data_IF_000989839143
#
_entry.id   IF_000989839143
#
_cell.length_a   1.000
_cell.length_b   1.000
_cell.length_c   1.000
_cell.angle_alpha   90.00
_cell.angle_beta   90.00
_cell.angle_gamma   90.00
#
_symmetry.space_group_name_H-M   'P 1'
#
loop_
_entity.id
_entity.type
_entity.pdbx_description
1 polymer ?
#
# COMPACT_ATOMS: atom_id res chain seq x y z
N UNK A 1 -1.62 -2.96 29.52
CA UNK A 1 -1.98 -1.25 29.73
C UNK A 1 -1.10 -0.83 30.94
N UNK A 2 -0.53 0.62 30.47
CA UNK A 2 0.33 1.11 31.63
C UNK A 2 -0.48 1.45 32.69
N UNK A 3 -0.26 1.91 33.89
CA UNK A 3 -0.91 2.33 34.71
C UNK A 3 -0.46 3.98 34.98
N UNK A 4 1.04 3.64 35.00
CA UNK A 4 1.99 4.92 35.23
C UNK A 4 2.73 4.68 33.93
N UNK A 5 3.19 5.78 32.96
CA UNK A 5 3.93 6.65 31.97
C UNK A 5 4.37 7.27 32.42
N UNK A 6 5.55 7.90 31.69
CA UNK A 6 5.87 9.26 31.43
C UNK A 6 5.61 9.48 30.13
N UNK A 7 5.63 10.59 29.97
CA UNK A 7 4.86 11.72 28.72
C UNK A 7 5.95 11.85 28.01
N UNK A 8 6.45 11.60 26.75
CA UNK A 8 7.89 11.41 26.28
C UNK A 8 7.68 13.22 25.98
N UNK A 9 9.08 13.24 25.91
CA UNK A 9 9.29 14.91 25.94
C UNK A 9 9.52 14.70 24.34
N UNK A 10 8.44 15.81 23.82
CA UNK A 10 8.52 16.47 22.16
C UNK A 10 9.68 17.57 22.06
N UNK A 11 10.59 16.37 20.91
CA UNK A 11 11.74 17.24 20.50
C UNK A 11 11.69 18.25 19.67
N UNK A 12 12.53 19.60 19.72
CA UNK A 12 12.39 20.73 18.87
C UNK A 12 13.94 20.70 18.23
N UNK A 13 13.60 21.09 16.97
CA UNK A 13 14.72 21.92 15.81
C UNK A 13 14.43 23.20 15.91
N UNK A 14 14.71 23.78 16.25
CA UNK A 14 15.15 25.36 15.50
C UNK A 14 16.00 25.33 14.29
N UNK A 15 15.46 25.63 13.07
CA UNK A 15 15.78 25.42 12.00
C UNK A 15 15.60 26.72 11.30
N UNK A 16 14.99 28.13 11.84
CA UNK A 16 14.75 28.96 10.96
C UNK A 16 16.47 29.85 10.96
N UNK A 17 17.36 30.07 11.57
CA UNK A 17 18.43 30.41 11.30
C UNK A 17 19.85 30.20 10.45
N UNK A 18 19.57 29.03 9.68
CA UNK A 18 20.28 28.52 8.71
C UNK A 18 20.05 28.49 7.08
N UNK A 19 21.07 28.34 6.26
CA UNK A 19 20.56 28.58 4.71
C UNK A 19 19.54 27.62 4.47
N UNK A 20 19.13 28.08 3.26
CA UNK A 20 18.36 27.06 2.91
C UNK A 20 18.46 25.80 2.31
N UNK A 21 19.68 25.28 1.93
CA UNK A 21 20.23 23.94 1.83
C UNK A 21 20.38 22.79 3.24
N UNK A 22 21.26 23.88 3.87
CA UNK A 22 21.36 23.13 5.58
C UNK A 22 19.88 23.03 5.91
N UNK A 23 18.87 23.57 5.68
CA UNK A 23 17.25 23.38 6.43
C UNK A 23 16.81 22.35 6.26
N UNK A 24 16.88 22.23 4.38
CA UNK A 24 16.23 20.73 3.71
C UNK A 24 17.08 19.52 4.34
N UNK A 25 18.44 19.67 4.24
CA UNK A 25 19.29 18.86 4.61
C UNK A 25 19.01 18.30 6.14
N UNK A 26 18.85 19.25 6.95
CA UNK A 26 18.48 18.79 8.08
C UNK A 26 16.89 18.28 8.18
N UNK A 27 16.32 18.77 7.93
CA UNK A 27 14.59 18.31 7.38
C UNK A 27 14.57 16.67 7.03
N UNK A 28 15.45 16.41 6.06
CA UNK A 28 16.26 14.42 5.50
C UNK A 28 16.64 14.18 6.66
N UNK A 29 17.59 14.62 7.06
CA UNK A 29 18.20 13.63 8.52
C UNK A 29 17.13 13.30 9.61
N UNK A 30 16.17 14.16 9.35
CA UNK A 30 15.22 14.13 10.98
C UNK A 30 14.19 12.96 10.37
N UNK A 31 13.47 13.33 8.70
CA UNK A 31 13.04 12.19 8.22
C UNK A 31 13.62 11.00 8.14
N UNK A 32 14.80 11.02 7.86
CA UNK A 32 16.00 9.32 7.58
C UNK A 32 15.63 8.91 8.47
N UNK A 33 16.20 9.26 10.09
CA UNK A 33 16.19 8.74 11.20
C UNK A 33 14.83 8.25 11.46
N UNK A 34 13.44 9.12 11.58
CA UNK A 34 12.18 8.28 11.94
C UNK A 34 11.76 7.93 11.08
N UNK A 35 12.06 7.34 9.51
CA UNK A 35 11.75 6.49 8.71
C UNK A 35 12.64 5.25 9.09
N UNK A 36 13.57 5.54 9.59
CA UNK A 36 14.51 3.90 9.90
C UNK A 36 14.67 3.19 11.20
N UNK A 37 13.89 3.99 11.95
CA UNK A 37 13.73 3.70 13.38
C UNK A 37 12.54 2.59 13.75
N UNK A 38 12.85 1.82 14.25
CA UNK A 38 12.83 0.56 14.80
C UNK A 38 11.96 0.60 16.33
N UNK A 39 10.69 0.52 16.62
CA UNK A 39 10.23 0.22 17.79
C UNK A 39 10.50 -1.55 18.18
N UNK A 40 11.02 -1.08 19.26
CA UNK A 40 10.57 -2.89 20.49
C UNK A 40 9.26 -2.77 20.91
N UNK A 41 8.74 -4.08 20.57
CA UNK A 41 7.47 -4.73 20.87
C UNK A 41 7.90 -4.86 22.45
N UNK A 42 6.71 -4.14 23.35
CA UNK A 42 6.56 -4.25 24.52
C UNK A 42 7.57 -3.23 25.51
N UNK A 43 8.26 -2.28 24.48
CA UNK A 43 8.69 -1.29 24.95
C UNK A 43 7.51 0.09 24.77
N UNK A 44 7.52 1.07 26.14
CA UNK A 44 6.54 2.17 25.82
C UNK A 44 7.98 3.58 25.25
N UNK A 45 7.31 4.34 24.80
CA UNK A 45 6.77 4.27 23.57
C UNK A 45 6.65 3.73 22.25
N UNK A 46 5.67 3.62 21.02
CA UNK A 46 5.75 2.85 20.06
C UNK A 46 5.84 4.59 19.32
N UNK A 47 5.63 5.04 19.48
CA UNK A 47 5.79 6.26 18.86
C UNK A 47 7.03 7.82 18.97
N UNK A 48 7.08 8.11 17.70
CA UNK A 48 7.72 9.88 18.22
C UNK A 48 7.12 10.60 17.70
N UNK A 49 7.10 12.02 18.11
CA UNK A 49 6.54 13.12 18.04
C UNK A 49 7.77 14.44 17.84
N UNK A 50 7.78 14.90 16.88
CA UNK A 50 8.67 16.08 16.49
C UNK A 50 8.76 17.27 16.34
N UNK A 51 9.23 18.30 16.49
CA UNK A 51 8.46 19.71 16.17
C UNK A 51 10.12 20.65 15.29
N UNK A 52 9.87 21.16 14.04
CA UNK A 52 10.42 21.76 13.35
C UNK A 52 10.55 23.23 13.28
N UNK A 53 10.57 24.04 13.99
CA UNK A 53 10.48 25.32 13.92
C UNK A 53 11.20 26.67 12.45
N UNK A 54 10.19 26.53 11.70
CA UNK A 54 11.05 27.59 10.32
C UNK A 54 10.37 29.11 10.97
N UNK A 55 11.01 30.04 9.70
CA UNK A 55 10.69 30.92 10.07
C UNK A 55 9.23 31.75 10.11
N UNK A 56 8.27 30.81 9.00
CA UNK A 56 6.56 31.18 8.79
C UNK A 56 6.04 30.12 8.76
N UNK A 57 6.38 28.74 9.66
CA UNK A 57 5.99 27.35 9.29
C UNK A 57 6.22 26.45 10.42
N UNK A 58 5.71 25.41 10.91
CA UNK A 58 5.89 24.75 12.31
C UNK A 58 5.53 23.41 11.42
N UNK A 59 6.56 22.57 11.78
CA UNK A 59 6.28 21.57 11.07
C UNK A 59 6.13 20.08 11.71
N UNK A 60 5.05 19.58 12.01
CA UNK A 60 5.01 17.98 12.91
C UNK A 60 5.40 16.98 12.36
N UNK A 61 6.24 15.88 13.03
CA UNK A 61 6.66 15.37 12.41
C UNK A 61 5.99 14.12 13.47
N UNK A 62 5.45 12.91 12.80
CA UNK A 62 4.77 11.83 13.28
C UNK A 62 5.23 10.57 12.45
N UNK A 63 6.20 9.98 14.47
CA UNK A 63 6.60 8.42 13.45
C UNK A 63 5.48 7.41 14.47
N UNK A 64 5.07 6.32 13.89
CA UNK A 64 4.22 5.55 14.82
C UNK A 64 4.06 4.66 14.03
N UNK A 65 4.54 3.49 15.05
CA UNK A 65 4.53 1.71 14.91
C UNK A 65 3.15 1.21 14.55
N UNK A 66 3.28 0.62 13.38
CA UNK A 66 1.62 0.07 12.81
C UNK A 66 0.90 -0.82 13.97
N UNK A 67 1.69 -1.57 14.88
CA UNK A 67 0.88 -2.25 15.64
C UNK A 67 0.09 -1.72 16.73
N UNK A 68 0.46 -0.49 16.93
CA UNK A 68 -0.60 0.55 17.88
C UNK A 68 -2.01 1.69 16.80
N UNK A 69 -1.63 1.96 15.92
CA UNK A 69 -2.35 2.74 14.87
C UNK A 69 -2.09 2.04 13.33
N UNK A 70 -3.69 2.07 12.78
CA UNK A 70 -3.63 1.97 11.53
C UNK A 70 -4.23 3.34 10.89
N UNK A 71 -4.17 3.37 9.30
CA UNK A 71 -4.07 4.56 8.71
C UNK A 71 -5.81 5.84 9.09
N UNK A 72 -6.33 4.90 9.73
CA UNK A 72 -7.56 5.04 10.46
C UNK A 72 -7.34 6.08 11.51
N UNK A 73 -6.33 5.27 12.42
CA UNK A 73 -6.10 5.58 13.39
C UNK A 73 -5.12 6.99 13.36
N UNK A 74 -4.20 6.68 12.40
CA UNK A 74 -3.46 8.59 12.42
C UNK A 74 -3.83 8.98 11.87
N UNK A 75 -5.22 9.20 11.00
CA UNK A 75 -5.96 10.50 10.53
C UNK A 75 -7.03 10.98 12.22
N UNK A 76 -7.45 10.22 13.10
CA UNK A 76 -7.63 10.45 14.34
C UNK A 76 -6.77 11.04 14.89
N UNK A 77 -6.00 10.31 15.45
CA UNK A 77 -4.65 11.08 15.99
C UNK A 77 -4.85 12.78 15.54
N UNK A 78 -4.16 12.89 14.30
CA UNK A 78 -3.74 14.10 13.69
C UNK A 78 -5.31 15.39 13.72
N UNK A 79 -6.31 14.99 13.82
CA UNK A 79 -7.00 15.33 13.68
C UNK A 79 -7.73 16.11 15.46
N UNK A 80 -7.59 14.74 16.32
CA UNK A 80 -7.74 15.39 17.53
C UNK A 80 -6.57 15.91 18.26
N UNK A 81 -5.35 15.84 17.78
CA UNK A 81 -4.25 16.97 17.75
C UNK A 81 -4.59 18.30 17.26
N UNK A 82 -4.83 18.26 16.25
CA UNK A 82 -5.66 20.15 15.15
C UNK A 82 -7.21 20.31 16.44
N UNK A 83 -7.44 19.58 16.29
CA UNK A 83 -8.94 20.41 17.26
C UNK A 83 -8.49 20.73 19.07
N UNK A 84 -7.63 19.89 19.32
CA UNK A 84 -7.01 20.42 20.68
C UNK A 84 -5.81 21.70 20.37
N UNK A 85 -5.54 21.88 19.76
CA UNK A 85 -4.62 22.77 19.42
C UNK A 85 -4.80 23.97 18.53
N UNK A 86 -5.99 23.98 17.97
CA UNK A 86 -6.62 25.34 17.39
C UNK A 86 -7.92 25.66 17.93
N UNK A 87 -8.76 24.52 18.41
CA UNK A 87 -9.73 24.40 18.75
C UNK A 87 -9.67 25.40 20.34
N UNK A 88 -11.07 26.31 20.30
CA UNK A 88 -11.48 27.27 21.76
C UNK A 88 -11.41 26.33 22.95
N UNK A 89 -11.59 25.17 22.49
CA UNK A 89 -11.91 24.21 24.01
C UNK A 89 -11.49 22.89 23.71
N UNK A 90 -10.62 22.08 24.99
CA UNK A 90 -10.14 21.13 25.14
C UNK A 90 -11.40 20.00 25.08
N UNK A 91 -11.40 19.12 24.14
CA UNK A 91 -12.54 18.20 23.91
C UNK A 91 -11.87 17.19 24.78
N UNK A 92 -13.02 16.70 25.93
CA UNK A 92 -12.59 15.53 26.45
C UNK A 92 -12.71 14.46 26.04
N UNK A 93 -12.05 13.56 25.19
CA UNK A 93 -12.80 12.58 24.28
C UNK A 93 -13.09 11.10 25.48
N UNK A 94 -14.25 11.09 26.43
CA UNK A 94 -14.37 9.77 27.04
C UNK A 94 -15.42 8.98 25.97
N UNK A 95 -14.71 7.69 25.14
CA UNK A 95 -14.87 6.56 24.60
C UNK A 95 -15.64 5.59 25.46
N UNK A 96 -16.70 5.00 25.28
CA UNK A 96 -17.24 3.98 25.99
C UNK A 96 -16.34 2.60 25.66
N UNK A 97 -15.86 2.77 24.21
CA UNK A 97 -15.01 1.46 23.72
C UNK A 97 -13.60 1.73 23.57
N UNK A 98 -12.39 0.96 24.17
CA UNK A 98 -11.47 0.62 24.10
C UNK A 98 -10.84 -0.05 22.48
N UNK A 99 -9.84 -0.21 21.83
CA UNK A 99 -9.19 -1.15 21.21
C UNK A 99 -8.98 -2.69 22.13
N UNK A 100 -8.94 -2.64 23.08
CA UNK A 100 -8.93 -3.54 24.41
C UNK A 100 -10.11 -4.46 23.88
N UNK A 101 -11.30 -3.51 24.08
CA UNK A 101 -12.57 -4.13 24.16
C UNK A 101 -13.17 -4.76 23.03
N UNK A 102 -12.79 -4.38 21.77
CA UNK A 102 -12.80 -4.77 20.67
C UNK A 102 -11.62 -6.11 20.32
N UNK A 103 -10.78 -6.09 20.68
CA UNK A 103 -10.20 -7.56 20.72
C UNK A 103 -10.38 -8.50 21.70
N UNK A 104 -11.41 -8.13 23.05
CA UNK A 104 -11.91 -9.18 23.75
C UNK A 104 -13.01 -9.85 22.82
N UNK A 105 -14.23 -8.95 22.80
CA UNK A 105 -15.37 -9.42 21.80
C UNK A 105 -14.38 -10.32 20.70
N UNK A 106 -13.80 -9.83 20.01
CA UNK A 106 -13.34 -10.70 18.92
C UNK A 106 -13.01 -12.38 19.03
N UNK A 107 -12.25 -12.34 20.33
CA UNK A 107 -11.59 -13.44 21.70
C UNK A 107 -12.69 -14.05 21.76
N UNK A 108 -13.97 -13.77 22.52
CA UNK A 108 -14.97 -14.40 22.59
C UNK A 108 -16.02 -14.50 21.61
N UNK A 109 -15.74 -13.78 20.63
CA UNK A 109 -16.75 -14.00 19.33
C UNK A 109 -16.29 -15.56 18.63
N UNK A 110 -15.04 -15.63 18.90
CA UNK A 110 -14.28 -16.91 18.30
C UNK A 110 -15.00 -17.98 18.79
N UNK A 111 -15.15 -18.42 20.35
CA UNK A 111 -15.74 -19.39 20.90
C UNK A 111 -16.95 -19.95 20.56
N UNK A 112 -17.36 -19.30 19.92
CA UNK A 112 -19.06 -19.17 19.46
C UNK A 112 -19.57 -20.08 18.24
N UNK A 113 -20.20 -21.11 18.43
CA UNK A 113 -20.48 -22.01 17.54
C UNK A 113 -20.66 -21.55 16.04
N UNK A 114 -21.63 -20.57 16.33
CA UNK A 114 -21.71 -20.06 14.63
C UNK A 114 -20.43 -19.47 14.25
N UNK A 115 -19.88 -18.95 14.83
CA UNK A 115 -18.47 -18.43 14.04
C UNK A 115 -17.17 -19.32 13.90
N UNK A 116 -17.73 -20.32 14.82
CA UNK A 116 -16.97 -21.44 14.59
C UNK A 116 -17.15 -22.47 13.29
N UNK A 117 -18.58 -21.99 12.61
CA UNK A 117 -18.69 -22.72 11.30
C UNK A 117 -18.59 -21.41 10.45
N UNK A 118 -18.90 -20.54 10.72
CA UNK A 118 -18.04 -19.49 9.47
C UNK A 118 -16.54 -19.74 9.21
N UNK A 119 -15.79 -20.12 10.15
CA UNK A 119 -14.64 -20.12 9.96
C UNK A 119 -14.24 -21.75 9.13
N UNK A 120 -15.04 -22.69 9.59
CA UNK A 120 -15.06 -23.93 8.84
C UNK A 120 -14.93 -23.54 7.46
N UNK A 121 -16.01 -22.93 7.22
CA UNK A 121 -16.43 -22.36 5.81
C UNK A 121 -15.23 -21.70 5.04
N UNK A 122 -14.71 -20.72 5.60
CA UNK A 122 -13.83 -20.10 5.20
C UNK A 122 -12.24 -20.62 4.77
N UNK A 123 -12.08 -21.35 5.44
CA UNK A 123 -10.88 -21.97 5.79
C UNK A 123 -11.17 -23.10 5.10
N UNK A 124 -12.12 -23.90 4.36
CA UNK A 124 -12.34 -24.59 3.04
C UNK A 124 -12.12 -23.98 2.05
N UNK A 125 -12.86 -22.76 1.50
CA UNK A 125 -13.15 -21.54 0.52
C UNK A 125 -11.31 -21.66 0.45
N UNK A 126 -10.92 -21.43 1.28
CA UNK A 126 -9.21 -21.23 1.14
C UNK A 126 -8.06 -22.73 0.65
N UNK A 127 -8.67 -23.00 1.51
CA UNK A 127 -8.10 -24.87 1.42
C UNK A 127 -8.19 -25.20 -0.11
N UNK A 128 -9.25 -25.31 -0.47
CA UNK A 128 -9.50 -25.73 -2.06
C UNK A 128 -8.94 -25.09 -2.80
N UNK A 129 -8.11 -23.78 -2.94
CA UNK A 129 -7.16 -22.83 -3.77
C UNK A 129 -5.60 -22.35 -3.25
N UNK A 130 -5.60 -22.75 -1.96
CA UNK A 130 -4.04 -22.51 -1.34
C UNK A 130 -3.04 -23.76 -1.90
N UNK A 131 -3.81 -24.78 -2.49
CA UNK A 131 -2.76 -25.57 -2.93
C UNK A 131 -2.11 -25.53 -4.74
N UNK A 132 -2.92 -24.54 -5.38
CA UNK A 132 -2.00 -24.00 -6.41
C UNK A 132 -2.49 -22.81 -6.59
N UNK A 133 -2.26 -21.69 -5.66
CA UNK A 133 -2.24 -20.24 -5.77
C UNK A 133 -0.83 -19.82 -6.03
N UNK A 134 -0.41 -19.24 -6.77
CA UNK A 134 0.44 -18.46 -7.30
C UNK A 134 1.31 -18.22 -6.10
N UNK A 135 2.79 -17.89 -6.52
CA UNK A 135 3.53 -16.92 -5.37
C UNK A 135 3.54 -15.53 -5.88
N UNK A 136 4.24 -14.75 -5.07
CA UNK A 136 4.54 -13.32 -5.64
C UNK A 136 5.05 -13.41 -7.32
N UNK A 137 4.72 -12.32 -8.06
CA UNK A 137 5.19 -11.91 -9.31
C UNK A 137 7.36 -11.37 -9.27
N UNK A 138 7.43 -12.62 -10.16
CA UNK A 138 8.54 -12.56 -10.41
C UNK A 138 9.33 -11.47 -10.84
N UNK A 139 9.41 -10.24 -9.98
CA UNK A 139 9.90 -9.30 -10.46
C UNK A 139 12.07 -9.36 -10.44
N UNK A 140 12.89 -8.54 -11.09
CA UNK A 140 13.66 -9.42 -10.85
C UNK A 140 14.47 -8.35 -9.80
N UNK A 141 14.56 -9.16 -8.45
CA UNK A 141 14.89 -8.57 -6.86
C UNK A 141 16.39 -8.89 -6.77
N UNK A 142 17.01 -8.43 -6.24
CA UNK A 142 18.72 -8.43 -6.02
C UNK A 142 18.15 -9.47 -4.77
N UNK A 143 19.58 -10.49 -4.55
CA UNK A 143 19.56 -11.38 -3.89
C UNK A 143 20.34 -10.94 -2.57
N UNK A 144 20.91 -10.06 -2.47
CA UNK A 144 21.21 -9.04 -1.30
C UNK A 144 20.52 -7.66 -0.93
N UNK A 145 19.74 -8.24 0.25
CA UNK A 145 18.49 -6.87 0.54
C UNK A 145 18.78 -5.59 2.05
N UNK A 146 20.34 -6.11 2.44
CA UNK A 146 21.06 -5.29 3.21
C UNK A 146 20.54 -3.92 3.70
N UNK A 147 20.45 -2.82 2.47
CA UNK A 147 19.76 -1.62 2.26
C UNK A 147 18.03 -1.73 2.33
N UNK A 148 17.74 -1.08 3.29
CA UNK A 148 16.73 -0.99 3.66
C UNK A 148 15.71 0.38 3.68
N UNK A 149 16.52 1.10 3.00
CA UNK A 149 16.13 2.42 2.56
C UNK A 149 14.43 2.50 1.55
N UNK A 150 14.29 3.33 1.93
CA UNK A 150 13.02 3.59 1.23
C UNK A 150 12.99 4.58 0.11
N UNK A 151 12.39 4.67 -1.27
CA UNK A 151 12.07 6.06 -2.00
C UNK A 151 10.40 6.03 -2.10
N UNK A 152 9.71 6.88 -1.75
CA UNK A 152 8.36 7.45 -2.64
C UNK A 152 8.52 8.00 -3.52
N UNK A 153 7.45 7.36 -4.66
CA UNK A 153 7.19 7.43 -5.80
C UNK A 153 5.88 8.27 -5.37
N UNK A 154 5.63 9.01 -6.09
CA UNK A 154 3.75 9.51 -5.90
C UNK A 154 3.35 10.50 -7.16
N UNK A 155 2.09 10.25 -7.61
CA UNK A 155 1.80 11.00 -8.54
C UNK A 155 0.00 11.48 -8.32
N UNK A 156 -0.33 12.88 -8.71
CA UNK A 156 -1.54 13.23 -7.88
C UNK A 156 -2.25 13.47 -9.14
N UNK A 157 -3.22 12.78 -9.32
CA UNK A 157 -4.38 12.59 -10.10
C UNK A 157 -5.46 14.05 -9.72
N UNK A 158 -5.75 14.98 -10.17
CA UNK A 158 -6.38 16.18 -10.29
C UNK A 158 -8.02 15.72 -10.76
N UNK A 159 -8.75 16.55 -9.73
CA UNK A 159 -10.23 16.60 -9.78
C UNK A 159 -10.91 16.13 -10.79
N UNK A 160 -10.75 16.51 -12.24
CA UNK A 160 -11.42 16.50 -13.14
C UNK A 160 -10.99 15.08 -13.93
N UNK A 161 -9.86 14.62 -13.78
CA UNK A 161 -9.23 13.21 -13.75
C UNK A 161 -9.91 11.95 -13.03
N UNK A 162 -10.06 12.79 -12.22
CA UNK A 162 -10.49 11.95 -10.75
C UNK A 162 -12.19 11.64 -10.97
N UNK A 163 -12.67 12.25 -11.45
CA UNK A 163 -14.43 12.30 -11.50
C UNK A 163 -14.19 11.67 -13.03
N UNK A 164 -13.93 11.56 -14.16
CA UNK A 164 -13.39 10.79 -15.28
C UNK A 164 -13.49 9.21 -14.84
N UNK A 165 -12.34 9.23 -14.16
CA UNK A 165 -12.09 7.84 -13.27
C UNK A 165 -12.74 7.19 -12.85
N UNK A 166 -13.99 8.12 -12.05
CA UNK A 166 -14.80 7.32 -11.05
C UNK A 166 -15.82 6.82 -12.16
N UNK A 167 -16.20 8.23 -12.83
CA UNK A 167 -17.32 7.88 -13.59
C UNK A 167 -17.11 6.52 -14.66
N UNK A 168 -15.89 5.81 -15.12
CA UNK A 168 -15.88 5.41 -15.91
C UNK A 168 -15.94 4.02 -15.07
N UNK A 169 -15.67 4.28 -13.74
CA UNK A 169 -16.00 2.67 -12.94
C UNK A 169 -17.58 2.54 -12.73
N UNK A 170 -17.83 3.59 -12.54
CA UNK A 170 -19.25 3.31 -12.37
C UNK A 170 -20.11 3.12 -13.35
N UNK A 171 -20.04 3.44 -14.49
CA UNK A 171 -20.17 3.13 -15.56
C UNK A 171 -20.64 1.79 -16.28
N UNK A 172 -19.00 0.97 -15.49
CA UNK A 172 -19.02 -0.41 -16.11
C UNK A 172 -18.84 -1.16 -14.78
N UNK A 173 -19.43 -0.79 -13.68
CA UNK A 173 -20.11 -1.50 -12.54
C UNK A 173 -18.72 -2.03 -11.78
N UNK A 174 -17.63 -1.14 -11.69
CA UNK A 174 -16.06 -1.42 -11.19
C UNK A 174 -16.10 -0.30 -10.12
N UNK A 175 -15.14 -0.58 -8.97
CA UNK A 175 -15.06 0.45 -7.80
C UNK A 175 -13.46 0.95 -8.23
N UNK A 176 -13.36 2.06 -8.28
CA UNK A 176 -12.11 3.35 -8.84
C UNK A 176 -11.17 2.39 -7.91
N UNK A 177 -11.17 1.80 -6.92
CA UNK A 177 -10.16 1.03 -6.32
C UNK A 177 -9.59 -0.19 -7.24
N UNK A 178 -10.69 -0.94 -7.48
CA UNK A 178 -10.66 -1.87 -8.25
C UNK A 178 -9.95 -1.49 -9.74
N UNK A 179 -10.52 -0.74 -10.45
CA UNK A 179 -10.00 0.03 -11.65
C UNK A 179 -8.29 0.31 -11.61
N UNK A 180 -8.02 1.03 -10.09
CA UNK A 180 -6.04 1.31 -10.00
C UNK A 180 -5.60 -0.14 -9.67
N UNK A 181 -5.98 -1.12 -8.75
CA UNK A 181 -5.57 -2.29 -8.37
C UNK A 181 -5.35 -3.25 -9.71
N UNK A 182 -5.86 -3.14 -10.90
CA UNK A 182 -6.38 -3.42 -11.84
C UNK A 182 -4.36 -3.11 -12.93
N UNK A 183 -4.67 -2.13 -12.49
CA UNK A 183 -3.71 -0.66 -13.57
C UNK A 183 -2.33 -1.25 -12.69
N UNK A 184 -2.30 -1.36 -11.36
CA UNK A 184 -0.93 -1.93 -10.26
C UNK A 184 -0.93 -3.62 -11.01
N UNK A 185 -1.46 -4.19 -11.21
CA UNK A 185 -1.32 -5.68 -11.55
C UNK A 185 -0.68 -6.02 -12.87
N UNK A 186 -0.84 -4.95 -13.67
CA UNK A 186 -0.91 -5.07 -15.18
C UNK A 186 0.80 -4.56 -15.40
N UNK A 187 0.71 -3.71 -14.30
CA UNK A 187 2.51 -3.28 -14.46
C UNK A 187 3.11 -4.01 -13.93
N UNK A 188 2.76 -5.12 -12.58
CA UNK A 188 3.58 -6.08 -12.11
C UNK A 188 3.67 -7.03 -13.22
N UNK A 189 2.72 -7.65 -13.93
CA UNK A 189 2.55 -8.59 -14.93
C UNK A 189 3.52 -8.11 -15.92
N UNK A 190 3.64 -7.41 -16.38
CA UNK A 190 4.42 -6.61 -17.89
C UNK A 190 6.25 -6.52 -17.31
N UNK A 191 6.33 -6.27 -16.12
CA UNK A 191 7.88 -6.46 -15.36
C UNK A 191 8.52 -7.44 -14.86
N UNK A 192 7.26 -8.61 -14.08
CA UNK A 192 7.77 -9.53 -13.52
C UNK A 192 7.91 -10.75 -14.87
N UNK A 193 7.11 -10.52 -16.29
CA UNK A 193 6.75 -11.37 -17.08
C UNK A 193 5.89 -13.16 -16.73
N UNK A 194 5.04 -12.13 -15.30
CA UNK A 194 4.07 -13.44 -14.53
C UNK A 194 2.77 -13.43 -15.06
N UNK A 195 2.34 -13.79 -15.65
CA UNK A 195 0.63 -13.53 -15.82
C UNK A 195 -0.33 -14.18 -14.58
N UNK A 196 0.21 -14.66 -13.67
CA UNK A 196 -0.28 -15.62 -12.76
C UNK A 196 0.49 -15.57 -11.52
N UNK A 197 -0.15 -14.26 -10.04
CA UNK A 197 0.65 -14.24 -9.64
C UNK A 197 0.08 -13.31 -7.98
N UNK A 198 0.57 -13.70 -6.99
CA UNK A 198 -0.33 -13.50 -5.45
C UNK A 198 -0.02 -11.81 -5.42
N UNK A 199 -0.68 -11.01 -4.65
CA UNK A 199 -0.16 -9.44 -3.74
C UNK A 199 -1.17 -9.58 -2.73
N UNK A 200 -0.63 -8.78 -2.04
CA UNK A 200 -1.07 -8.46 -0.81
C UNK A 200 -2.07 -7.22 -0.96
N UNK A 201 -3.33 -7.65 -0.65
CA UNK A 201 -4.61 -6.37 0.00
C UNK A 201 -4.71 -6.10 0.80
N UNK A 202 -4.22 -5.19 1.54
CA UNK A 202 -4.59 -4.16 3.27
C UNK A 202 -6.06 -3.91 2.95
N UNK A 203 -6.50 -4.46 4.40
CA UNK A 203 -8.12 -3.88 3.97
C UNK A 203 -8.31 -3.45 5.98
N UNK A 204 -9.41 -2.43 5.60
CA UNK A 204 -9.64 -1.96 6.95
C UNK A 204 -10.91 -2.96 7.23
N UNK A 205 -10.58 -3.39 8.91
CA UNK A 205 -11.42 -4.51 9.52
C UNK A 205 -11.90 -3.92 10.88
N UNK A 206 -12.95 -3.01 10.35
CA UNK A 206 -13.91 -2.04 11.41
C UNK A 206 -15.18 -2.59 11.40
N UNK A 207 -15.09 -3.90 12.01
CA UNK A 207 -16.88 -4.48 12.07
C UNK A 207 -17.52 -3.53 13.12
N UNK A 208 -19.20 -3.21 12.84
CA UNK A 208 -19.95 -2.14 13.17
C UNK A 208 -20.12 -2.63 14.58
N UNK A 209 -19.75 -2.95 15.37
CA UNK A 209 -19.92 -3.78 16.72
C UNK A 209 -20.52 -2.84 17.63
N UNK A 210 -20.11 -1.78 17.16
CA UNK A 210 -20.24 -0.51 18.37
C UNK A 210 -20.11 1.28 17.77
N UNK A 211 -21.19 2.15 17.77
CA UNK A 211 -20.59 3.18 17.23
C UNK A 211 -19.53 3.86 17.22
N UNK A 212 -18.74 3.50 18.23
CA UNK A 212 -17.60 4.50 18.15
C UNK A 212 -16.28 3.66 17.82
N UNK A 213 -16.68 2.64 17.03
CA UNK A 213 -15.50 1.62 16.71
C UNK A 213 -14.47 2.78 15.32
N UNK A 214 -15.26 3.18 14.78
CA UNK A 214 -14.63 4.25 13.73
C UNK A 214 -13.81 5.60 14.75
N UNK A 215 -13.91 5.32 15.46
CA UNK A 215 -12.98 6.81 16.56
C UNK A 215 -12.19 6.64 17.62
N UNK A 216 -12.08 4.75 17.44
CA UNK A 216 -11.14 4.36 18.58
C UNK A 216 -9.56 4.19 17.81
N UNK A 217 -8.47 4.17 18.25
CA UNK A 217 -6.91 3.85 17.91
C UNK A 217 -6.55 2.32 18.25
N UNK A 218 -6.33 1.78 17.27
CA UNK A 218 -5.79 0.64 16.93
C UNK A 218 -5.68 0.10 15.69
N UNK A 219 -4.91 -1.25 15.87
CA UNK A 219 -4.66 -1.85 14.13
C UNK A 219 -5.46 -2.34 14.03
N UNK A 220 -6.97 -2.47 13.35
CA UNK A 220 -7.75 -3.07 12.85
C UNK A 220 -7.21 -3.65 11.34
N UNK A 221 -6.49 -3.27 10.73
CA UNK A 221 -6.08 -3.75 9.10
C UNK A 221 -5.59 -5.05 9.55
N UNK A 222 -6.16 -6.06 8.34
CA UNK A 222 -6.87 -7.21 8.03
C UNK A 222 -6.12 -7.28 6.75
N UNK A 223 -5.05 -8.47 5.84
CA UNK A 223 -4.46 -8.36 4.98
C UNK A 223 -5.37 -9.74 3.93
N UNK A 224 -5.49 -9.34 2.71
CA UNK A 224 -5.94 -10.63 1.98
C UNK A 224 -4.67 -10.76 0.68
N UNK A 225 -4.42 -11.95 0.53
CA UNK A 225 -3.39 -12.48 -0.71
C UNK A 225 -4.37 -13.05 -1.93
N UNK A 226 -4.34 -11.59 -2.58
CA UNK A 226 -5.23 -11.62 -3.87
C UNK A 226 -4.07 -12.68 -4.99
N UNK A 227 -5.04 -13.60 -5.54
CA UNK A 227 -4.39 -14.01 -6.92
C UNK A 227 -4.99 -13.29 -8.34
N UNK A 228 -3.75 -13.44 -8.41
CA UNK A 228 -4.36 -12.78 -9.93
C UNK A 228 -3.89 -13.05 -11.22
N UNK A 229 -4.82 -13.40 -12.24
CA UNK A 229 -5.03 -13.80 -13.40
C UNK A 229 -4.82 -12.78 -14.79
N UNK A 230 -3.55 -12.84 -15.26
CA UNK A 230 -3.80 -11.83 -16.37
C UNK A 230 -3.99 -12.85 -17.52
N UNK A 231 -5.36 -12.91 -18.53
CA UNK A 231 -6.00 -13.45 -19.85
C UNK A 231 -6.06 -12.48 -20.60
N UNK A 232 -4.54 -11.79 -21.41
CA UNK A 232 -4.97 -11.24 -22.29
C UNK A 232 -5.59 -11.39 -23.77
N UNK A 233 -6.54 -12.53 -23.77
CA UNK A 233 -7.44 -13.17 -24.60
C UNK A 233 -8.83 -12.00 -24.14
N UNK A 234 -8.66 -11.69 -23.22
CA UNK A 234 -9.54 -10.56 -22.27
C UNK A 234 -9.35 -8.91 -22.34
N UNK A 235 -10.53 -8.19 -22.85
CA UNK A 235 -10.58 -6.74 -22.49
C UNK A 235 -10.31 -6.45 -21.55
N UNK A 236 -9.23 -4.91 -21.04
CA UNK A 236 -8.69 -5.40 -19.76
C UNK A 236 -10.05 -4.85 -19.05
N UNK A 237 -11.30 -4.36 -19.18
CA UNK A 237 -12.53 -4.09 -18.58
C UNK A 237 -12.93 -5.08 -18.10
N UNK A 238 -12.85 -6.72 -18.64
CA UNK A 238 -13.36 -7.67 -17.68
C UNK A 238 -12.23 -8.36 -17.49
N UNK A 239 -10.61 -8.00 -17.10
CA UNK A 239 -9.72 -8.49 -16.58
C UNK A 239 -10.12 -7.52 -15.14
N UNK A 240 -10.28 -6.61 -15.04
CA UNK A 240 -10.66 -5.81 -13.75
C UNK A 240 -12.12 -6.33 -13.06
N UNK A 241 -13.05 -6.65 -13.81
CA UNK A 241 -13.95 -7.45 -13.28
C UNK A 241 -13.64 -8.69 -12.65
N UNK A 242 -13.20 -9.26 -13.13
CA UNK A 242 -12.41 -10.87 -12.92
C UNK A 242 -11.62 -10.22 -11.07
N UNK A 243 -10.87 -9.62 -11.39
CA UNK A 243 -9.56 -9.42 -10.67
C UNK A 243 -10.88 -8.43 -8.88
N UNK A 244 -11.71 -7.81 -9.57
CA UNK A 244 -12.49 -6.93 -8.28
C UNK A 244 -13.37 -8.39 -7.86
N UNK A 245 -14.32 -8.97 -8.51
CA UNK A 245 -15.07 -10.77 -8.25
C UNK A 245 -14.46 -11.72 -7.55
N UNK A 246 -12.84 -11.75 -7.81
CA UNK A 246 -12.43 -12.21 -6.82
C UNK A 246 -11.82 -11.25 -5.90
N UNK A 247 -11.45 -10.55 -5.50
CA UNK A 247 -11.30 -9.60 -3.98
C UNK A 247 -12.68 -10.16 -3.00
N UNK A 248 -13.85 -10.02 -4.20
CA UNK A 248 -15.51 -9.38 -3.30
C UNK A 248 -15.27 -11.13 -2.26
N UNK A 249 -15.12 -12.13 -3.31
CA UNK A 249 -15.04 -13.37 -2.83
C UNK A 249 -14.43 -13.81 -1.71
N UNK A 250 -13.14 -13.41 -1.85
CA UNK A 250 -12.34 -13.41 -0.86
C UNK A 250 -12.37 -12.54 0.39
N UNK A 251 -13.19 -11.10 0.34
CA UNK A 251 -13.62 -10.65 1.50
C UNK A 251 -14.87 -11.21 1.99
N UNK A 252 -15.32 -12.24 1.61
CA UNK A 252 -16.58 -12.83 2.33
C UNK A 252 -16.43 -13.74 3.28
N UNK A 253 -14.45 -14.18 2.88
CA UNK A 253 -13.64 -15.61 3.71
C UNK A 253 -12.91 -15.24 4.49
N UNK A 254 -13.34 -13.87 5.14
CA UNK A 254 -11.79 -13.09 5.91
C UNK A 254 -11.81 -13.61 7.25
N UNK A 255 -13.13 -14.50 8.02
CA UNK A 255 -12.80 -15.55 8.74
C UNK A 255 -11.54 -16.22 9.08
N UNK A 256 -10.90 -16.49 7.70
CA UNK A 256 -10.04 -17.48 7.44
C UNK A 256 -9.00 -16.08 7.13
N UNK A 257 -7.98 -15.44 7.66
CA UNK A 257 -7.20 -14.10 7.71
C UNK A 257 -6.25 -14.60 6.34
N UNK A 258 -5.51 -13.91 6.04
CA UNK A 258 -4.32 -13.33 4.82
C UNK A 258 -3.30 -14.23 5.31
N UNK A 259 -3.11 -13.80 6.94
CA UNK A 259 -1.93 -14.64 7.66
C UNK A 259 -1.53 -16.22 7.94
N UNK A 260 -3.22 -16.54 7.64
CA UNK A 260 -3.33 -18.15 8.20
C UNK A 260 -3.08 -18.78 6.55
N UNK A 261 -3.59 -18.23 5.12
CA UNK A 261 -3.20 -18.50 4.26
C UNK A 261 -1.91 -18.71 3.78
N UNK A 262 -0.94 -17.23 4.46
CA UNK A 262 0.37 -17.59 3.58
C UNK A 262 1.25 -18.62 5.05
N UNK A 263 0.79 -19.07 6.02
CA UNK A 263 0.87 -20.03 6.64
C UNK A 263 1.18 -21.19 6.18
N UNK A 264 -0.24 -21.50 5.59
CA UNK A 264 -0.82 -22.58 4.70
C UNK A 264 0.10 -22.93 3.69
N UNK A 265 0.59 -21.87 2.75
CA UNK A 265 0.90 -21.72 1.37
C UNK A 265 2.54 -22.34 2.00
N UNK A 266 3.36 -21.66 3.14
CA UNK A 266 4.14 -21.99 3.35
C UNK A 266 4.84 -23.81 3.67
N UNK A 267 3.64 -24.09 4.47
CA UNK A 267 3.99 -25.53 5.06
C UNK A 267 3.31 -26.59 3.89
N UNK A 268 2.55 -26.12 2.66
CA UNK A 268 2.36 -27.05 1.54
C UNK A 268 3.49 -26.71 0.92
N UNK A 269 4.51 -25.59 0.49
CA UNK A 269 5.00 -25.41 -0.42
C UNK A 269 6.57 -25.78 0.37
N UNK A 270 7.22 -26.17 1.55
CA UNK A 270 7.88 -26.58 2.55
C UNK A 270 9.20 -24.98 2.20
N UNK A 271 8.65 -24.12 1.94
CA UNK A 271 9.53 -22.96 1.90
C UNK A 271 9.15 -21.71 2.28
N UNK A 272 9.74 -20.77 3.17
CA UNK A 272 8.72 -19.37 3.36
C UNK A 272 8.03 -19.06 1.84
N UNK A 273 6.88 -18.49 2.17
CA UNK A 273 6.29 -17.67 1.17
C UNK A 273 5.66 -16.13 1.47
N UNK A 274 6.65 -15.32 0.90
CA UNK A 274 6.56 -14.16 1.29
C UNK A 274 6.06 -13.42 -0.35
N UNK A 275 4.73 -12.54 0.41
CA UNK A 275 3.63 -11.97 -0.89
C UNK A 275 3.87 -10.65 -0.67
N UNK A 276 5.32 -9.75 -1.43
CA UNK A 276 6.21 -8.44 -0.73
C UNK A 276 5.84 -7.48 -1.70
N UNK A 277 4.54 -7.59 -2.37
CA UNK A 277 3.93 -6.50 -3.47
C UNK A 277 2.38 -6.33 -2.54
N UNK A 278 2.38 -4.99 -2.41
CA UNK A 278 1.16 -4.76 -0.92
C UNK A 278 0.25 -3.67 -2.31
N UNK A 279 -1.14 -3.49 -1.84
CA UNK A 279 -1.76 -2.74 -2.47
C UNK A 279 -3.06 -2.45 -1.44
N UNK A 280 -3.05 -1.36 -1.02
CA UNK A 280 -3.64 -0.33 -0.27
C UNK A 280 -4.60 0.68 -0.48
N UNK A 281 -5.61 0.29 -0.61
CA UNK A 281 -6.61 1.83 -1.00
C UNK A 281 -7.46 2.23 0.10
N UNK A 282 -7.62 3.51 0.36
CA UNK A 282 -8.47 4.47 1.48
C UNK A 282 -9.61 4.75 0.53
N UNK A 283 -9.93 4.86 -0.59
CA UNK A 283 -10.86 4.94 -1.13
C UNK A 283 -12.26 4.78 -0.92
N UNK A 284 -13.04 5.30 -0.45
CA UNK A 284 -14.42 4.88 -0.11
C UNK A 284 -14.59 4.44 1.54
N UNK A 285 -13.48 4.71 2.17
CA UNK A 285 -13.21 4.69 3.55
C UNK A 285 -13.64 5.68 4.11
N UNK A 286 -14.87 5.80 5.40
CA UNK A 286 -15.88 6.98 5.72
C UNK A 286 -15.14 8.73 5.27
N UNK A 287 -15.12 8.71 4.08
CA UNK A 287 -14.42 10.74 3.88
C UNK A 287 -14.95 10.85 5.38
N UNK A 288 -14.51 11.73 5.87
CA UNK A 288 -15.20 12.64 7.10
C UNK A 288 -15.48 13.68 6.02
N UNK A 289 -16.47 13.85 5.78
CA UNK A 289 -17.36 14.98 5.11
C UNK A 289 -17.32 16.38 5.59
N UNK A 290 -16.67 16.35 6.42
CA UNK A 290 -16.30 17.97 7.76
C UNK A 290 -15.27 18.01 8.05
N UNK A 291 -14.39 17.77 7.46
CA UNK A 291 -12.64 18.14 7.83
C UNK A 291 -12.06 18.99 6.73
N UNK A 292 -12.88 19.69 6.20
CA UNK A 292 -12.17 20.77 4.89
C UNK A 292 -11.31 21.54 5.81
N UNK A 293 -11.27 21.79 6.65
CA UNK A 293 -10.58 23.00 7.73
C UNK A 293 -9.36 22.33 8.73
N UNK A 294 -8.95 21.53 8.01
CA UNK A 294 -7.11 21.11 8.52
C UNK A 294 -6.43 22.21 8.24
N UNK A 295 -5.99 23.06 8.86
CA UNK A 295 -5.19 24.06 9.26
C UNK A 295 -3.62 23.68 8.73
N UNK A 296 -3.41 22.75 8.94
CA UNK A 296 -1.97 21.85 8.49
C UNK A 296 -2.44 21.08 6.84
N UNK A 297 -1.12 21.43 6.46
CA UNK A 297 -0.92 20.53 5.35
C UNK A 297 -0.18 19.42 5.60
N UNK A 298 -0.73 18.09 5.23
CA UNK A 298 0.71 16.55 4.30
C UNK A 298 1.65 17.19 3.45
N UNK A 299 2.85 17.68 4.22
CA UNK A 299 4.29 17.72 2.92
C UNK A 299 4.85 16.29 3.12
N UNK A 300 4.93 15.51 3.62
CA UNK A 300 5.56 13.80 3.39
C UNK A 300 4.61 12.72 4.59
N UNK A 301 4.25 11.61 3.58
CA UNK A 301 4.26 10.47 4.63
C UNK A 301 4.87 9.29 4.01
N UNK A 302 4.93 8.35 4.70
CA UNK A 302 6.09 6.88 4.19
C UNK A 302 5.65 6.04 5.27
N UNK A 303 5.39 5.02 4.71
CA UNK A 303 5.42 3.47 5.13
C UNK A 303 6.69 2.40 4.84
N UNK A 304 6.86 1.86 5.98
CA UNK A 304 7.67 0.53 6.19
C UNK A 304 7.14 -0.38 6.62
N UNK A 305 7.58 -1.33 5.66
CA UNK A 305 6.84 -2.53 6.80
C UNK A 305 8.55 -4.00 6.04
N UNK A 306 8.27 -4.30 6.96
CA UNK A 306 10.36 -5.19 6.63
C UNK A 306 10.02 -5.94 5.51
N UNK A 307 9.20 -6.48 5.28
CA UNK A 307 8.75 -7.42 4.50
C UNK A 307 8.71 -7.09 3.06
N UNK A 308 8.07 -5.63 3.07
CA UNK A 308 7.15 -4.89 1.67
C UNK A 308 8.72 -4.98 0.71
N UNK A 309 7.80 -5.24 -0.84
CA UNK A 309 9.24 -4.28 -1.76
C UNK A 309 8.80 -3.17 -2.13
N UNK A 310 7.54 -3.29 -2.81
CA UNK A 310 6.35 -2.42 -3.27
C UNK A 310 4.89 -2.01 -2.32
N UNK A 311 4.80 -0.93 -1.48
CA UNK A 311 3.43 -0.75 -0.92
C UNK A 311 2.48 0.72 -2.26
N UNK A 312 1.84 0.21 -3.15
CA UNK A 312 0.60 1.03 -3.93
C UNK A 312 0.01 1.64 -2.85
N UNK A 313 -0.07 2.59 -2.74
CA UNK A 313 -1.39 3.29 -1.42
C UNK A 313 -1.83 4.49 -2.44
N UNK A 314 -3.42 4.64 -2.37
CA UNK A 314 -4.14 5.36 -2.96
C UNK A 314 -4.77 5.79 -1.58
N UNK A 315 -5.07 6.96 -1.80
CA UNK A 315 -5.90 8.14 -0.95
C UNK A 315 -6.47 9.39 -1.73
N UNK A 316 -7.34 9.54 -1.24
CA UNK A 316 -8.23 10.89 -1.04
C UNK A 316 -7.65 11.92 -0.78
N UNK A 317 -7.24 12.56 -1.34
CA UNK A 317 -5.82 14.55 -1.15
C UNK A 317 -6.26 15.44 -2.08
N UNK A 318 -6.97 16.74 -0.96
CA UNK A 318 -7.56 17.37 -1.69
C UNK A 318 -8.49 17.21 -2.06
N UNK A 319 -9.05 17.64 -3.57
CA UNK A 319 -10.30 17.31 -4.51
C UNK A 319 -9.88 16.30 -5.47
N UNK A 320 -8.46 15.48 -5.05
CA UNK A 320 -8.42 14.64 -6.25
C UNK A 320 -7.71 13.65 -5.33
N UNK A 321 -7.13 12.39 -6.22
CA UNK A 321 -6.47 11.35 -5.10
C UNK A 321 -4.91 11.20 -5.39
N UNK A 322 -4.08 11.09 -4.78
CA UNK A 322 -2.77 10.93 -4.04
C UNK A 322 -2.33 9.41 -4.56
N UNK A 323 -1.64 9.11 -4.96
CA UNK A 323 -1.21 7.57 -5.72
C UNK A 323 0.22 7.45 -5.17
N UNK A 324 0.55 7.05 -4.61
CA UNK A 324 2.31 6.56 -3.83
C UNK A 324 2.55 4.95 -3.73
N UNK A 325 3.83 4.56 -4.20
CA UNK A 325 4.22 3.70 -4.37
C UNK A 325 5.47 3.82 -3.51
N UNK A 326 5.78 3.48 -2.43
CA UNK A 326 7.12 3.34 -1.14
C UNK A 326 7.66 1.97 -1.44
N UNK A 327 8.67 2.71 -1.52
CA UNK A 327 9.24 1.51 -2.69
C UNK A 327 10.54 1.37 -1.63
N UNK A 328 11.42 -0.20 -1.93
CA UNK A 328 12.48 -0.13 -1.48
C UNK A 328 13.84 -0.40 -2.84
N UNK A 329 13.67 0.95 -3.56
CA UNK A 329 14.78 0.36 -5.27
C UNK A 329 15.54 0.41 -4.92
N UNK A 330 16.47 -0.04 -3.95
CA UNK A 330 17.92 -0.51 -4.53
C UNK A 330 17.54 -1.63 -4.42
N UNK A 331 16.80 -2.67 -3.92
CA UNK A 331 16.10 -3.89 -4.52
C UNK A 331 16.01 -4.80 -5.88
N UNK A 332 15.96 -3.27 -6.44
CA UNK A 332 15.35 -3.35 -7.88
C UNK A 332 17.12 -3.31 -8.99
N UNK A 333 16.49 -3.36 -10.13
CA UNK A 333 17.76 -2.76 -11.38
C UNK A 333 17.72 -1.10 -11.47
N UNK A 334 18.42 -0.84 -11.85
CA UNK A 334 18.39 0.73 -11.88
C UNK A 334 17.24 0.90 -12.51
N UNK A 335 16.47 2.12 -12.35
CA UNK A 335 15.51 2.94 -13.07
C UNK A 335 14.62 1.92 -13.11
N UNK A 336 14.72 0.59 -12.81
CA UNK A 336 13.41 -0.03 -13.48
C UNK A 336 12.05 0.36 -12.65
N UNK A 337 12.25 0.84 -11.34
CA UNK A 337 10.98 1.11 -10.95
C UNK A 337 10.44 2.33 -10.78
N UNK A 338 11.41 3.55 -11.43
CA UNK A 338 10.96 4.79 -11.81
C UNK A 338 10.36 4.69 -13.61
N UNK A 339 10.28 3.47 -14.02
CA UNK A 339 9.52 3.17 -15.27
C UNK A 339 8.65 2.70 -14.95
N UNK A 340 8.40 1.74 -14.26
CA UNK A 340 6.79 0.94 -13.81
C UNK A 340 6.32 1.67 -13.09
N UNK A 341 6.66 2.69 -12.59
CA UNK A 341 6.09 3.63 -11.80
C UNK A 341 5.56 4.28 -12.87
N UNK A 342 6.06 5.37 -13.44
CA UNK A 342 5.58 6.45 -14.36
C UNK A 342 4.65 5.55 -15.46
N UNK A 343 4.83 4.64 -16.26
CA UNK A 343 3.82 3.71 -17.01
C UNK A 343 2.47 3.44 -16.15
N UNK A 344 2.40 2.93 -14.84
CA UNK A 344 1.34 3.45 -14.46
C UNK A 344 0.78 4.44 -13.86
N UNK A 345 1.57 5.11 -13.95
CA UNK A 345 1.28 6.82 -14.03
C UNK A 345 0.66 7.22 -14.58
N UNK A 346 0.77 6.72 -15.90
CA UNK A 346 0.54 7.62 -17.27
C UNK A 346 -1.14 6.48 -17.60
N UNK A 347 -0.64 5.65 -17.00
CA UNK A 347 -2.44 4.71 -17.40
C UNK A 347 -3.50 5.69 -16.57
N UNK A 348 -3.10 5.81 -15.08
CA UNK A 348 -4.23 6.84 -14.80
C UNK A 348 -4.22 8.00 -14.80
N UNK A 349 -3.25 8.76 -15.81
CA UNK A 349 -3.75 10.38 -15.84
C UNK A 349 -3.62 10.34 -17.02
N UNK A 350 -2.89 9.81 -18.45
CA UNK A 350 -3.02 10.59 -19.96
C UNK A 350 -3.69 9.16 -20.80
N UNK A 351 -4.15 8.13 -20.49
CA UNK A 351 -4.75 7.18 -20.92
C UNK A 351 -6.32 7.12 -21.22
N UNK A 352 -6.78 7.32 -22.90
CA UNK A 352 -8.01 7.56 -22.91
C UNK A 352 -8.52 6.29 -22.23
N UNK A 353 -9.44 6.93 -21.69
CA UNK A 353 -10.39 6.19 -20.60
C UNK A 353 -11.39 4.73 -21.51
N UNK A 354 -11.96 5.27 -22.57
CA UNK A 354 -12.82 4.27 -23.29
C UNK A 354 -11.78 3.34 -23.92
N UNK A 355 -10.97 3.78 -24.76
CA UNK A 355 -10.02 2.74 -25.27
C UNK A 355 -9.34 2.04 -24.74
N UNK A 356 -8.77 2.53 -23.63
CA UNK A 356 -8.21 1.68 -22.56
C UNK A 356 -9.20 0.15 -22.17
N UNK A 357 -10.30 0.33 -21.61
CA UNK A 357 -11.40 -0.43 -21.60
C UNK A 357 -11.09 -1.63 -22.57
N UNK A 358 -11.83 -1.49 -23.44
CA UNK A 358 -12.01 -1.95 -24.46
C UNK A 358 -10.66 -2.81 -25.00
N UNK A 359 -9.20 -2.11 -24.70
CA UNK A 359 -8.31 -2.56 -25.53
C UNK A 359 -7.63 -4.08 -24.28
N UNK A 360 -6.60 -5.05 -25.35
CA UNK A 360 -6.06 -6.21 -24.84
C UNK A 360 -5.02 -5.78 -23.78
N UNK A 361 -4.26 -4.91 -24.44
CA UNK A 361 -3.52 -4.69 -24.61
C UNK A 361 -3.14 -2.91 -23.84
N UNK A 362 -3.04 -3.07 -22.84
CA UNK A 362 -3.20 -1.37 -21.98
C UNK A 362 -1.83 -1.00 -21.62
N UNK A 363 -0.55 -1.44 -21.66
CA UNK A 363 0.40 -1.01 -21.51
C UNK A 363 1.14 -0.35 -22.69
N UNK A 364 1.26 1.13 -22.47
CA UNK A 364 1.78 1.47 -23.40
C UNK A 364 3.05 2.66 -22.94
N UNK A 365 3.92 2.07 -23.29
CA UNK A 365 5.33 2.17 -22.77
C UNK A 365 5.50 3.85 -23.32
N UNK A 366 6.23 4.79 -22.47
CA UNK A 366 6.52 6.01 -22.51
C UNK A 366 7.20 5.80 -24.18
N UNK A 367 7.31 6.88 -24.31
CA UNK A 367 8.29 6.81 -26.06
C UNK A 367 9.59 7.01 -26.23
N UNK A 368 10.27 7.87 -24.77
CA UNK A 368 11.91 7.48 -24.51
C UNK A 368 11.94 6.28 -24.43
N UNK A 369 11.22 5.47 -23.79
CA UNK A 369 11.46 4.26 -22.97
C UNK A 369 11.65 3.19 -24.91
N UNK A 370 10.87 3.32 -25.49
CA UNK A 370 10.56 2.73 -26.75
C UNK A 370 11.87 3.02 -27.61
N UNK A 371 12.58 4.51 -27.39
CA UNK A 371 13.38 4.12 -27.76
C UNK A 371 14.60 3.87 -27.78
N UNK A 372 14.95 3.87 -26.20
CA UNK A 372 15.83 2.75 -25.77
C UNK A 372 16.29 1.46 -26.06
N UNK A 373 14.74 0.65 -25.86
CA UNK A 373 14.22 -0.47 -26.61
C UNK A 373 14.89 -1.02 -28.34
N UNK A 374 14.87 0.33 -28.85
CA UNK A 374 14.97 0.06 -29.91
C UNK A 374 16.67 0.21 -30.46
N UNK A 375 17.47 0.85 -29.82
CA UNK A 375 18.71 1.16 -29.48
C UNK A 375 19.28 -0.16 -29.39
N UNK A 376 18.74 -1.02 -28.21
CA UNK A 376 19.12 -2.72 -27.50
C UNK A 376 19.06 -3.15 -28.20
N UNK A 377 18.10 -3.66 -29.46
CA UNK A 377 17.50 -4.35 -30.62
C UNK A 377 19.16 -4.45 -31.85
N UNK A 378 20.17 -4.52 -31.23
CA UNK A 378 21.59 -5.05 -31.97
C UNK A 378 21.03 -5.75 -32.49
N UNK A 379 20.99 -5.47 -34.43
CA UNK A 379 21.09 -6.71 -35.21
C UNK A 379 22.14 -7.47 -34.84
N UNK A 380 22.38 -8.79 -34.03
CA UNK A 380 23.62 -9.93 -34.46
C UNK A 380 23.00 -10.25 -35.63
N UNK A 381 24.67 -10.07 -36.36
CA UNK A 381 24.62 -10.75 -37.27
C UNK A 381 24.00 -12.36 -36.98
N UNK A 382 22.85 -13.04 -37.97
CA UNK A 382 23.23 -14.05 -37.66
C UNK A 382 23.83 -15.07 -38.84
N UNK A 383 25.32 -15.30 -37.72
CA UNK A 383 26.28 -16.10 -38.58
C UNK A 383 25.70 -18.13 -38.02
N UNK A 384 25.14 -18.54 -39.60
CA UNK A 384 24.72 -19.91 -39.17
C UNK A 384 25.91 -21.08 -38.77
N UNK A 385 26.38 -21.00 -37.36
CA UNK A 385 27.34 -22.11 -36.65
C UNK A 385 26.11 -22.90 -36.40
N UNK A 386 26.51 -24.50 -36.45
CA UNK A 386 25.77 -25.27 -35.81
C UNK A 386 26.23 -25.38 -33.90
N UNK A 387 25.02 -25.52 -33.24
CA UNK A 387 25.02 -25.62 -31.52
C UNK A 387 26.85 -26.11 -30.69
N UNK A 388 27.06 -27.08 -31.69
CA UNK A 388 28.04 -27.50 -31.30
C UNK A 388 29.79 -26.99 -32.36
N UNK A 389 29.73 -25.93 -33.10
CA UNK A 389 30.63 -25.21 -33.61
C UNK A 389 31.23 -24.49 -32.44
N UNK A 390 30.78 -23.56 -31.66
CA UNK A 390 31.27 -23.21 -30.48
C UNK A 390 32.06 -23.47 -29.31
N UNK A 391 31.43 -24.88 -29.04
CA UNK A 391 31.90 -26.14 -27.89
C UNK A 391 33.65 -26.91 -28.43
N UNK A 392 33.98 -26.38 -29.80
CA UNK A 392 34.75 -26.67 -30.62
C UNK A 392 36.50 -26.08 -30.55
N UNK A 393 35.79 -24.65 -30.13
CA UNK A 393 37.01 -23.22 -30.41
C UNK A 393 37.04 -22.73 -29.07
N UNK A 394 36.83 -23.25 -28.07
CA UNK A 394 36.89 -23.24 -26.75
C UNK A 394 37.46 -24.55 -25.83
#
# INVERSE_FOLDING_TARGET
ILQDYEVPAIEKWKIEDISPDERKNKLNEIRDRLVMKQYKVGEWPLFDLEISELEDVTILHISLDMLIADFLSINIIVDELEDNYFGDKKKTFTKELSFRDVIVYEHNRQKHPQYSETMKKDKQYWEERISTMPEAPDLPVKEDLKDTSIRQLNTYIEKERYLELQKLADDNNITLSGLILACYAEVLAYWSNSKRFSINVTMANREQVHPDIYSIIGDFTKINILEICQDYNLSFIQRVQFIQKQLWNDMEHMSYSGIEVLREMTRLKKKEVIIPYVFTSTLSMVSRKESTNHKGNLIYKISQTPQVLIDCQVMEYKEGILVNWDVREKAFPKKMIEMAFRTFSEMLIYTDTQNMLADKNVIKLPSDMKEIRKKKEVNYPYIPQLLHEGFCES
#
